data_IF_581637661826
#
_entry.id   IF_581637661826
#
_cell.length_a   1.000
_cell.length_b   1.000
_cell.length_c   1.000
_cell.angle_alpha   90.00
_cell.angle_beta   90.00
_cell.angle_gamma   90.00
#
_symmetry.space_group_name_H-M   'P 1'
#
loop_
_entity.id
_entity.type
_entity.pdbx_description
1 polymer ?
#
# COMPACT_ATOMS: atom_id res chain seq x y z
N UNK A 1 33.85 38.69 -22.35
CA UNK A 1 32.80 37.79 -21.78
C UNK A 1 33.66 36.90 -20.61
N UNK A 2 33.43 37.11 -19.57
CA UNK A 2 33.44 36.57 -18.55
C UNK A 2 32.81 35.53 -18.14
N UNK A 3 32.89 34.20 -18.39
CA UNK A 3 32.25 33.01 -17.82
C UNK A 3 32.60 33.02 -15.95
N UNK A 4 31.42 33.58 -15.67
CA UNK A 4 31.16 33.25 -14.09
C UNK A 4 31.10 31.76 -13.86
N UNK A 5 32.15 31.20 -13.13
CA UNK A 5 31.89 29.46 -12.69
C UNK A 5 31.00 29.24 -11.46
N UNK A 6 30.04 28.95 -11.57
CA UNK A 6 28.87 28.44 -11.11
C UNK A 6 29.35 28.00 -9.55
N UNK A 7 28.96 28.46 -8.17
CA UNK A 7 29.86 28.45 -7.46
C UNK A 7 29.08 27.31 -6.93
N UNK A 8 30.44 26.60 -6.25
CA UNK A 8 30.76 25.30 -5.72
C UNK A 8 29.95 24.88 -4.36
N UNK A 9 29.02 24.14 -4.67
CA UNK A 9 28.36 23.86 -3.52
C UNK A 9 29.26 23.25 -2.53
N UNK A 10 28.71 23.56 -1.10
CA UNK A 10 29.17 22.73 0.25
C UNK A 10 28.61 21.51 0.55
N UNK A 11 29.21 20.47 0.91
CA UNK A 11 28.95 19.46 1.22
C UNK A 11 27.58 18.96 1.96
N UNK A 12 26.93 20.07 2.80
CA UNK A 12 25.79 20.31 3.39
C UNK A 12 24.88 20.29 2.34
N UNK A 13 25.00 21.18 1.20
CA UNK A 13 23.87 21.91 0.30
C UNK A 13 24.22 20.68 -0.92
N UNK A 14 25.20 19.60 -1.15
CA UNK A 14 24.75 18.67 -1.95
C UNK A 14 24.01 17.83 -1.01
N UNK A 15 24.23 17.17 0.34
CA UNK A 15 23.28 16.42 0.92
C UNK A 15 22.08 16.89 1.00
N UNK A 16 21.59 18.21 1.35
CA UNK A 16 20.50 18.87 1.13
C UNK A 16 19.91 18.39 -0.27
N UNK A 17 20.33 19.23 -1.36
CA UNK A 17 19.93 18.51 -2.74
C UNK A 17 19.67 17.58 -2.90
N UNK A 18 20.43 16.41 -2.31
CA UNK A 18 19.84 14.91 -3.10
C UNK A 18 18.70 14.87 -1.93
N UNK A 19 18.99 15.27 -0.63
CA UNK A 19 17.35 14.57 -0.18
C UNK A 19 16.11 15.25 -0.73
N UNK A 20 16.28 16.49 -1.26
CA UNK A 20 15.15 16.85 -1.91
C UNK A 20 14.99 16.32 -3.36
N UNK A 21 16.04 16.07 -3.65
CA UNK A 21 15.86 14.76 -5.20
C UNK A 21 15.42 13.81 -5.32
N UNK A 22 15.83 12.91 -4.09
CA UNK A 22 15.04 11.65 -3.73
C UNK A 22 13.52 11.77 -3.49
N UNK A 23 13.25 12.71 -2.46
CA UNK A 23 11.65 13.19 -1.82
C UNK A 23 10.54 13.26 -3.26
N UNK A 24 11.00 14.42 -4.52
CA UNK A 24 10.72 14.37 -5.60
C UNK A 24 10.35 13.70 -6.08
N UNK A 25 11.84 12.88 -6.83
CA UNK A 25 11.39 11.09 -7.38
C UNK A 25 10.59 9.98 -6.56
N UNK A 26 10.50 10.23 -5.47
CA UNK A 26 9.62 9.34 -4.87
C UNK A 26 8.07 10.11 -4.81
N UNK A 27 7.84 11.24 -4.71
CA UNK A 27 6.48 12.36 -4.85
C UNK A 27 6.32 11.60 -5.94
N UNK A 28 6.85 11.73 -7.54
CA UNK A 28 6.19 11.58 -8.69
C UNK A 28 6.15 10.18 -9.11
N UNK A 29 6.93 8.97 -8.27
CA UNK A 29 6.56 8.16 -8.94
C UNK A 29 5.39 6.98 -8.19
N UNK A 30 4.76 7.65 -6.99
CA UNK A 30 3.89 7.37 -6.04
C UNK A 30 2.40 8.10 -6.94
N UNK A 31 2.57 9.16 -7.32
CA UNK A 31 1.56 10.07 -8.26
C UNK A 31 1.71 9.56 -9.08
N UNK A 32 2.81 9.11 -10.08
CA UNK A 32 2.14 7.84 -11.44
C UNK A 32 1.48 6.89 -11.26
N UNK A 33 1.94 6.06 -10.11
CA UNK A 33 1.26 4.24 -9.72
C UNK A 33 -0.33 5.20 -9.29
N UNK A 34 -0.43 6.19 -8.43
CA UNK A 34 -1.61 6.33 -8.34
C UNK A 34 -2.76 6.70 -9.04
N UNK A 35 -2.03 7.25 -10.26
CA UNK A 35 -2.92 7.96 -11.59
C UNK A 35 -3.14 6.55 -12.41
N UNK A 36 -2.30 5.84 -12.53
CA UNK A 36 -2.13 4.44 -13.22
C UNK A 36 -3.70 3.55 -12.55
N UNK A 37 -3.55 3.35 -11.77
CA UNK A 37 -4.59 2.37 -11.01
C UNK A 37 -5.93 3.08 -11.08
N UNK A 38 -6.12 4.41 -10.52
CA UNK A 38 -7.41 5.10 -11.30
C UNK A 38 -7.78 4.87 -12.69
N UNK A 39 -6.66 5.35 -13.58
CA UNK A 39 -7.34 4.77 -15.20
C UNK A 39 -7.76 3.61 -15.36
N UNK A 40 -6.75 3.09 -15.00
CA UNK A 40 -6.94 1.03 -14.56
C UNK A 40 -8.33 0.93 -14.40
N UNK A 41 -8.87 1.31 -12.80
CA UNK A 41 -10.25 1.41 -12.34
C UNK A 41 -10.88 2.11 -13.32
N UNK A 42 -11.45 3.21 -13.55
CA UNK A 42 -11.96 3.67 -14.47
C UNK A 42 -12.19 3.24 -16.02
N UNK A 43 -11.20 2.50 -16.74
CA UNK A 43 -11.30 1.67 -18.14
C UNK A 43 -11.83 0.12 -17.42
N UNK A 44 -11.87 -0.37 -16.11
CA UNK A 44 -12.75 -1.05 -16.13
C UNK A 44 -14.33 -0.95 -16.14
N UNK A 45 -14.70 -0.20 -15.48
CA UNK A 45 -15.75 0.39 -14.97
C UNK A 45 -16.27 0.75 -16.51
N UNK A 46 -15.65 1.21 -17.49
CA UNK A 46 -16.29 1.95 -18.96
C UNK A 46 -16.53 0.36 -20.22
N UNK A 47 -15.41 -0.49 -19.83
CA UNK A 47 -14.87 -1.48 -20.71
C UNK A 47 -14.85 -2.92 -19.87
N UNK A 48 -15.66 -3.94 -20.33
CA UNK A 48 -15.69 -4.99 -19.76
C UNK A 48 -14.14 -5.69 -19.85
N UNK A 49 -13.85 -5.68 -20.81
CA UNK A 49 -12.42 -6.22 -21.67
C UNK A 49 -11.22 -6.18 -20.83
N UNK A 50 -11.13 -4.84 -19.92
CA UNK A 50 -10.27 -4.90 -19.25
C UNK A 50 -9.77 -5.10 -17.38
N UNK A 51 -8.62 -5.23 -17.03
CA UNK A 51 -8.33 -6.43 -16.32
C UNK A 51 -8.49 -5.56 -15.01
N UNK A 52 -9.18 -5.92 -14.42
CA UNK A 52 -10.12 -5.52 -12.85
C UNK A 52 -8.89 -5.00 -12.12
N UNK A 53 -9.47 -4.38 -11.17
CA UNK A 53 -8.32 -3.75 -9.87
C UNK A 53 -7.50 -4.75 -9.38
N UNK A 54 -8.50 -5.38 -8.86
CA UNK A 54 -8.04 -6.81 -8.12
C UNK A 54 -6.71 -7.32 -9.10
N UNK A 55 -7.00 -7.78 -9.96
CA UNK A 55 -5.62 -7.96 -10.54
C UNK A 55 -4.00 -6.83 -10.65
N UNK A 56 -3.97 -5.59 -10.04
CA UNK A 56 -3.65 -4.82 -9.83
C UNK A 56 -3.15 -4.98 -8.09
N UNK A 57 -4.01 -5.44 -7.02
CA UNK A 57 -4.05 -5.22 -5.88
C UNK A 57 -2.82 -6.11 -5.28
N UNK A 58 -1.95 -5.65 -4.38
CA UNK A 58 -0.43 -6.10 -4.03
C UNK A 58 -0.90 -7.09 -3.18
N UNK A 59 -1.86 -7.00 -2.53
CA UNK A 59 -2.37 -8.02 -0.86
C UNK A 59 -2.94 -8.91 -1.72
N UNK A 60 -4.10 -9.07 -2.62
CA UNK A 60 -4.49 -10.53 -3.55
C UNK A 60 -3.54 -11.17 -4.19
N UNK A 61 -2.25 -10.37 -4.66
CA UNK A 61 -1.43 -11.31 -5.41
C UNK A 61 -0.81 -12.06 -4.19
N UNK A 62 -0.33 -11.34 -3.08
CA UNK A 62 0.36 -12.10 -1.95
C UNK A 62 -0.15 -13.22 -1.89
N UNK A 63 -1.14 -12.59 -1.42
CA UNK A 63 -2.45 -13.83 -0.89
C UNK A 63 -2.56 -14.85 -1.83
N UNK A 64 -2.64 -14.77 -2.74
CA UNK A 64 -2.82 -15.99 -4.01
C UNK A 64 -1.40 -16.68 -4.33
N UNK A 65 -0.28 -16.08 -4.06
CA UNK A 65 0.90 -16.83 -3.87
C UNK A 65 1.07 -18.00 -2.67
N UNK A 66 0.67 -17.36 -1.86
CA UNK A 66 0.75 -17.95 -0.36
C UNK A 66 0.04 -19.17 -0.72
N UNK A 67 -1.50 -19.21 -1.06
CA UNK A 67 -2.05 -20.12 -1.44
C UNK A 67 -1.79 -21.04 -2.41
N UNK A 68 -1.66 -20.78 -3.54
CA UNK A 68 -0.78 -21.14 -4.41
C UNK A 68 0.01 -22.37 -3.83
N UNK A 69 1.23 -21.81 -3.13
CA UNK A 69 2.02 -22.55 -2.06
C UNK A 69 1.69 -23.54 -1.31
N UNK A 70 1.12 -23.00 -0.72
CA UNK A 70 0.31 -24.30 0.39
C UNK A 70 -1.02 -25.31 -0.26
N UNK A 71 -1.50 -24.96 -1.39
CA UNK A 71 -2.36 -25.89 -1.39
C UNK A 71 -2.29 -26.60 -3.06
N UNK A 72 -1.39 -25.77 -3.50
CA UNK A 72 -0.86 -26.13 -5.41
C UNK A 72 -2.20 -25.70 -6.15
N UNK A 73 -3.29 -25.44 -5.61
CA UNK A 73 -4.86 -24.59 -6.46
C UNK A 73 -4.80 -22.95 -6.58
N UNK A 74 -4.66 -22.99 -7.77
CA UNK A 74 -4.97 -21.16 -8.23
C UNK A 74 -6.29 -20.97 -7.59
N UNK A 75 -6.73 -19.79 -7.06
CA UNK A 75 -7.92 -19.47 -6.72
C UNK A 75 -9.02 -18.78 -7.46
N UNK A 76 -10.05 -19.43 -8.20
CA UNK A 76 -10.79 -19.31 -9.52
C UNK A 76 -10.95 -18.50 -10.00
N UNK A 77 -11.27 -17.23 -9.11
CA UNK A 77 -11.24 -15.72 -9.65
C UNK A 77 -10.74 -15.18 -9.96
N UNK A 78 -8.94 -15.56 -9.95
CA UNK A 78 -8.04 -14.83 -9.96
C UNK A 78 -7.36 -14.74 -11.60
N UNK A 79 -7.08 -13.63 -12.19
CA UNK A 79 -6.18 -13.92 -13.61
C UNK A 79 -4.44 -14.17 -13.17
N UNK A 80 -4.53 -14.93 -14.25
CA UNK A 80 -2.99 -15.42 -14.10
C UNK A 80 -1.85 -14.64 -13.55
N UNK A 81 -1.91 -13.07 -14.34
CA UNK A 81 -0.60 -11.84 -14.19
C UNK A 81 -1.08 -11.73 -12.40
N UNK A 82 -1.89 -12.08 -11.38
CA UNK A 82 -2.05 -11.55 -10.09
C UNK A 82 -0.20 -12.47 -9.44
N UNK A 83 -0.38 -13.96 -10.20
CA UNK A 83 0.84 -14.82 -9.78
C UNK A 83 2.22 -13.72 -9.57
N UNK A 84 2.38 -13.41 -11.14
CA UNK A 84 3.06 -12.53 -11.26
C UNK A 84 3.78 -11.49 -11.08
N UNK A 85 2.27 -11.21 -10.30
CA UNK A 85 2.77 -9.54 -9.45
C UNK A 85 2.88 -9.99 -8.32
N UNK A 86 2.70 -11.41 -7.27
CA UNK A 86 2.99 -11.61 -6.65
C UNK A 86 4.46 -11.78 -6.09
N UNK A 87 4.88 -12.60 -7.14
CA UNK A 87 6.33 -13.28 -7.46
C UNK A 87 7.33 -11.97 -7.70
N UNK A 88 7.22 -11.26 -8.01
CA UNK A 88 7.71 -9.47 -8.86
C UNK A 88 8.08 -8.88 -7.33
N UNK A 89 6.61 -8.55 -6.86
CA UNK A 89 6.57 -8.16 -4.86
C UNK A 89 7.45 -9.11 -4.00
N UNK A 90 7.46 -9.79 -3.92
CA UNK A 90 8.31 -10.65 -2.87
C UNK A 90 9.98 -10.66 -3.83
N UNK A 91 10.34 -11.06 -4.90
CA UNK A 91 11.51 -10.37 -5.08
C UNK A 91 12.08 -8.90 -4.97
N UNK A 92 11.24 -8.08 -5.44
CA UNK A 92 11.45 -6.60 -5.15
C UNK A 92 11.69 -6.52 -3.53
N UNK A 93 10.96 -6.93 -2.75
CA UNK A 93 11.49 -6.83 -0.85
C UNK A 93 12.17 -7.49 -1.04
N UNK A 94 12.72 -8.60 -1.55
CA UNK A 94 13.77 -9.01 -0.85
C UNK A 94 15.36 -8.31 -1.57
N UNK A 95 15.12 -7.83 -2.43
CA UNK A 95 16.06 -6.80 -3.21
C UNK A 95 16.35 -4.83 -2.19
N UNK A 96 15.14 -4.82 -2.16
CA UNK A 96 15.17 -3.24 -1.61
C UNK A 96 14.38 -3.15 -0.63
N UNK A 97 14.04 -4.29 -0.18
CA UNK A 97 13.84 -4.68 1.49
C UNK A 97 11.90 -3.37 1.03
N UNK A 98 11.21 -2.79 2.42
CA UNK A 98 10.14 -2.41 2.69
C UNK A 98 9.69 -0.65 1.67
N UNK A 99 10.80 -0.59 0.48
CA UNK A 99 10.74 0.36 -0.14
C UNK A 99 9.71 0.35 -1.13
N UNK A 100 8.59 -1.08 -1.36
CA UNK A 100 7.54 -0.46 -1.91
C UNK A 100 6.46 0.25 -1.67
N UNK A 101 6.03 -0.24 -0.10
CA UNK A 101 5.26 0.98 0.51
C UNK A 101 5.63 2.36 0.57
N UNK A 102 7.16 2.60 0.49
CA UNK A 102 7.37 3.65 0.28
C UNK A 102 7.23 4.59 -0.98
N UNK A 103 7.44 3.79 -2.12
CA UNK A 103 7.49 4.32 -3.81
C UNK A 103 6.62 4.12 -4.56
N UNK A 104 5.75 2.78 -4.06
CA UNK A 104 4.58 2.37 -5.40
C UNK A 104 3.44 2.49 -4.76
N UNK A 105 3.25 1.67 -3.62
CA UNK A 105 1.82 1.85 -3.07
C UNK A 105 1.13 2.95 -3.21
N UNK A 106 -0.04 3.15 -3.46
CA UNK A 106 -0.76 4.35 -3.90
C UNK A 106 -1.50 4.65 -2.61
N UNK A 107 -2.05 3.62 -1.58
CA UNK A 107 -2.11 4.01 -0.56
C UNK A 107 -1.54 4.13 0.56
N UNK A 108 -0.38 4.40 0.33
CA UNK A 108 1.10 4.79 1.17
C UNK A 108 1.18 6.28 1.07
N UNK A 109 0.74 6.67 -0.32
CA UNK A 109 0.79 8.26 -0.51
C UNK A 109 -0.40 8.66 -0.04
N UNK A 110 -1.46 8.33 -0.02
CA UNK A 110 -2.73 8.85 0.37
C UNK A 110 -2.23 8.79 1.79
N UNK A 111 -1.76 8.08 2.60
CA UNK A 111 -1.73 7.94 4.01
C UNK A 111 -0.20 9.28 4.01
N UNK A 112 0.99 9.62 3.10
CA UNK A 112 1.56 11.18 3.72
C UNK A 112 0.65 11.95 3.09
N UNK A 113 -0.04 12.05 1.80
CA UNK A 113 -0.77 13.25 1.80
C UNK A 113 -1.37 13.69 2.75
N UNK A 114 -2.32 12.46 3.73
CA UNK A 114 -2.97 13.17 4.84
C UNK A 114 -2.44 13.68 6.04
N UNK A 115 -0.96 13.06 6.14
CA UNK A 115 -0.06 13.67 7.13
C UNK A 115 0.42 14.91 6.82
N UNK A 116 0.65 15.09 5.63
CA UNK A 116 1.38 16.36 4.90
C UNK A 116 0.00 17.35 5.14
N UNK A 117 -1.40 17.40 4.71
CA UNK A 117 -2.76 18.22 5.06
C UNK A 117 -2.70 18.18 7.09
N UNK A 118 -2.58 17.06 7.62
CA UNK A 118 -2.31 17.58 8.91
C UNK A 118 -1.38 18.66 9.52
N UNK A 119 -0.15 18.37 8.69
CA UNK A 119 1.45 19.38 9.12
C UNK A 119 1.13 20.36 8.74
N UNK A 120 0.36 20.88 7.76
CA UNK A 120 -0.06 22.17 7.05
C UNK A 120 -1.25 22.52 8.22
N UNK A 121 -2.44 22.25 8.52
CA UNK A 121 -3.18 22.70 9.45
C UNK A 121 -2.41 22.65 10.71
N UNK A 122 -1.24 22.51 10.97
CA UNK A 122 -0.38 22.62 12.62
C UNK A 122 -1.70 21.62 13.84
N UNK A 123 -2.11 20.47 13.07
CA UNK A 123 -2.48 20.00 14.10
C UNK A 123 -1.57 19.35 15.18
N UNK A 124 -1.88 18.81 16.20
CA UNK A 124 -0.93 18.11 17.10
C UNK A 124 -0.61 16.55 16.48
N UNK A 125 0.71 16.32 16.53
CA UNK A 125 0.60 14.81 16.65
C UNK A 125 0.67 14.27 17.34
N UNK A 126 -0.18 13.00 17.87
CA UNK A 126 0.20 12.24 19.27
C UNK A 126 1.10 11.25 18.59
N UNK A 127 1.91 11.48 19.84
CA UNK A 127 3.20 10.62 20.01
C UNK A 127 2.96 9.30 20.58
N UNK A 128 2.67 8.24 19.87
CA UNK A 128 2.33 6.45 20.47
C UNK A 128 3.39 6.48 21.53
N UNK A 129 3.48 5.56 23.32
CA UNK A 129 4.31 5.54 23.96
C UNK A 129 5.02 4.82 22.85
N UNK A 130 6.23 4.26 23.25
CA UNK A 130 7.07 3.75 22.48
C UNK A 130 6.49 1.80 22.95
N UNK A 131 6.35 2.19 24.29
CA UNK A 131 5.78 0.45 24.65
C UNK A 131 4.47 -0.02 23.85
N UNK A 132 3.16 0.88 23.56
CA UNK A 132 2.01 0.37 22.60
C UNK A 132 2.65 0.81 21.32
N UNK A 133 3.23 1.37 20.84
CA UNK A 133 3.54 1.19 19.51
C UNK A 133 4.52 -0.27 19.16
N UNK A 134 5.12 -1.03 20.22
CA UNK A 134 5.62 -2.16 19.73
C UNK A 134 4.29 -3.40 20.05
N UNK A 135 3.31 -3.62 20.81
CA UNK A 135 2.20 -3.86 20.93
C UNK A 135 1.52 -3.67 19.84
N UNK A 136 1.12 -2.51 19.16
CA UNK A 136 0.21 -2.25 18.14
C UNK A 136 0.98 -2.85 16.81
N UNK A 137 2.34 -3.32 16.61
CA UNK A 137 2.56 -3.22 15.56
C UNK A 137 2.50 -4.78 15.43
N UNK A 138 2.63 -6.03 16.14
CA UNK A 138 2.05 -7.48 15.91
C UNK A 138 0.98 -7.05 15.62
N UNK A 139 -0.40 -6.37 15.67
CA UNK A 139 -1.80 -6.44 14.83
C UNK A 139 -1.40 -6.72 13.29
N UNK A 140 -0.69 -6.12 12.74
CA UNK A 140 -0.58 -6.61 11.29
C UNK A 140 -0.28 -8.18 11.39
N UNK A 141 0.70 -8.83 12.25
CA UNK A 141 0.43 -10.44 12.18
C UNK A 141 -0.32 -11.18 12.34
N UNK A 142 -1.23 -10.32 13.63
CA UNK A 142 -2.97 -11.26 13.28
C UNK A 142 -3.57 -10.86 12.65
N UNK A 143 -3.54 -9.87 11.72
CA UNK A 143 -4.32 -9.84 10.89
C UNK A 143 -3.86 -10.53 9.00
N UNK A 144 -2.58 -10.52 9.17
CA UNK A 144 -2.24 -11.78 8.32
C UNK A 144 -2.27 -12.97 8.68
N UNK A 145 -2.42 -13.61 9.76
CA UNK A 145 -2.63 -14.78 10.28
C UNK A 145 -4.09 -14.82 10.23
N UNK A 146 -5.25 -14.01 10.68
CA UNK A 146 -6.56 -14.13 10.16
C UNK A 146 -7.01 -14.36 8.66
N UNK A 147 -6.23 -13.39 8.21
CA UNK A 147 -6.56 -13.29 6.34
C UNK A 147 -6.20 -14.33 5.52
N UNK A 148 -4.86 -15.26 6.07
CA UNK A 148 -4.22 -15.84 5.59
C UNK A 148 -5.56 -17.98 6.01
N UNK A 149 -5.77 -17.91 7.46
CA UNK A 149 -7.31 -18.80 7.87
C UNK A 149 -7.92 -18.76 6.89
N UNK A 150 -8.60 -17.48 6.83
CA UNK A 150 -10.00 -17.20 6.12
C UNK A 150 -9.95 -17.85 4.80
N UNK A 151 -8.66 -16.94 3.89
CA UNK A 151 -8.87 -17.39 2.75
C UNK A 151 -8.01 -18.86 2.39
N UNK A 152 -7.14 -19.72 3.40
CA UNK A 152 -7.37 -21.16 3.38
C UNK A 152 -8.78 -21.75 2.82
N UNK A 153 -9.66 -21.12 4.20
CA UNK A 153 -10.62 -22.08 4.53
C UNK A 153 -11.98 -22.04 3.61
N UNK A 154 -12.08 -21.02 3.06
CA UNK A 154 -12.93 -20.40 1.69
C UNK A 154 -12.88 -20.71 0.42
N UNK A 155 -11.56 -21.03 0.33
CA UNK A 155 -10.79 -20.69 -1.10
C UNK A 155 -11.07 -19.39 -2.07
N UNK A 156 -11.23 -18.64 -1.39
CA UNK A 156 -11.44 -17.36 -1.85
C UNK A 156 -10.57 -15.98 -1.21
N UNK A 157 -10.58 -15.10 -2.35
CA UNK A 157 -9.93 -13.62 -1.80
C UNK A 157 -10.79 -13.05 -0.56
N UNK A 158 -10.55 -13.25 1.09
CA UNK A 158 -11.80 -13.32 1.90
C UNK A 158 -11.59 -11.53 2.24
N UNK A 159 -10.21 -11.27 2.10
CA UNK A 159 -9.88 -10.12 2.55
C UNK A 159 -10.72 -8.40 1.35
N UNK A 160 -10.20 -9.47 0.30
CA UNK A 160 -10.66 -8.23 -0.97
C UNK A 160 -11.95 -7.67 -0.44
N UNK A 161 -13.10 -8.33 0.31
CA UNK A 161 -14.07 -7.59 0.22
C UNK A 161 -14.43 -6.14 1.80
N UNK A 162 -13.24 -6.41 1.97
CA UNK A 162 -12.97 -5.89 3.15
C UNK A 162 -11.58 -4.75 2.89
N UNK A 163 -10.68 -5.02 1.99
CA UNK A 163 -9.89 -4.31 1.98
C UNK A 163 -10.01 -2.55 1.54
N UNK A 164 -9.57 -1.60 2.64
CA UNK A 164 -9.71 -0.19 2.42
C UNK A 164 -9.00 0.04 1.09
N UNK A 165 -7.63 -0.35 0.27
CA UNK A 165 -7.24 -0.28 -0.98
C UNK A 165 -8.17 -0.36 -1.74
N UNK A 166 -8.69 -1.37 -2.03
CA UNK A 166 -9.72 -2.20 -2.85
C UNK A 166 -11.06 -0.84 -3.02
N UNK A 167 -11.77 -0.81 -1.83
CA UNK A 167 -13.24 -0.04 -1.42
C UNK A 167 -12.27 1.34 -1.98
N UNK A 168 -11.25 2.22 -2.24
CA UNK A 168 -11.01 3.41 -2.40
C UNK A 168 -10.44 3.47 -3.51
N UNK A 169 -9.65 2.72 -4.44
CA UNK A 169 -8.97 2.58 -5.77
C UNK A 169 -10.17 1.87 -6.52
N UNK A 170 -10.88 0.86 -6.46
CA UNK A 170 -11.82 -0.07 -7.56
C UNK A 170 -13.19 1.06 -7.24
N UNK A 171 -13.39 2.27 -6.97
CA UNK A 171 -14.20 3.41 -7.11
C UNK A 171 -15.44 2.42 -7.67
N UNK A 172 -15.85 1.19 -6.86
CA UNK A 172 -17.34 0.80 -7.16
C UNK A 172 -18.66 1.54 -6.42
N UNK A 173 -17.73 1.64 -5.03
CA UNK A 173 -18.97 2.68 -4.64
C UNK A 173 -19.78 4.36 -4.93
N UNK A 174 -19.16 4.23 -6.02
CA UNK A 174 -19.37 5.46 -6.86
C UNK A 174 -19.92 5.14 -7.98
N UNK A 175 -20.43 3.73 -8.37
CA UNK A 175 -21.13 3.15 -9.68
C UNK A 175 -22.24 2.46 -9.08
N UNK A 176 -22.15 1.62 -8.21
CA UNK A 176 -23.22 0.24 -7.05
C UNK A 176 -23.40 0.83 -6.03
N UNK A 177 -23.91 1.63 -5.22
CA UNK A 177 -23.34 1.62 -3.34
C UNK A 177 -24.49 0.51 -3.31
N UNK A 178 -24.51 -0.77 -2.38
CA UNK A 178 -25.36 -1.84 -2.29
C UNK A 178 -24.17 -1.74 -0.45
N UNK A 179 -25.94 -2.10 -0.17
CA UNK A 179 -25.97 -2.00 1.14
C UNK A 179 -24.62 -3.15 2.17
N UNK A 180 -24.19 -3.89 1.43
CA UNK A 180 -22.86 -5.35 1.21
C UNK A 180 -21.64 -4.15 1.46
N UNK A 181 -21.48 -3.03 0.81
CA UNK A 181 -20.13 -2.55 1.24
C UNK A 181 -20.12 -1.32 2.26
N UNK A 182 -20.99 -1.11 3.31
CA UNK A 182 -20.90 -0.80 4.62
C UNK A 182 -19.90 -0.97 5.54
N UNK A 183 -19.67 -2.37 5.81
CA UNK A 183 -17.88 -2.67 6.76
C UNK A 183 -17.16 -2.17 5.97
N UNK A 184 -16.73 -2.61 4.74
CA UNK A 184 -15.91 -1.62 3.67
C UNK A 184 -15.97 -0.45 4.08
N UNK A 185 -16.32 0.28 3.75
CA UNK A 185 -16.66 2.16 4.07
C UNK A 185 -16.64 2.18 5.67
N UNK A 186 -16.92 1.53 6.66
CA UNK A 186 -16.58 1.77 7.87
C UNK A 186 -14.83 1.76 8.41
N UNK A 187 -15.31 0.79 8.12
CA UNK A 187 -13.10 0.12 7.96
C UNK A 187 -12.51 1.60 6.91
N UNK A 188 -12.70 1.58 5.80
CA UNK A 188 -11.92 2.86 5.49
C UNK A 188 -12.30 4.07 6.21
N UNK A 189 -13.08 4.39 6.78
CA UNK A 189 -13.25 5.66 7.35
C UNK A 189 -12.37 5.28 8.78
N UNK A 190 -12.51 4.20 9.62
CA UNK A 190 -11.53 4.41 10.39
C UNK A 190 -10.05 4.47 10.00
N UNK A 191 -9.62 3.74 9.10
CA UNK A 191 -8.17 3.78 8.46
C UNK A 191 -7.58 5.65 7.99
N UNK A 192 -8.94 6.16 7.60
CA UNK A 192 -8.64 7.90 7.18
C UNK A 192 -8.40 8.41 8.44
N UNK A 193 -9.53 8.51 9.82
CA UNK A 193 -9.22 8.70 11.00
C UNK A 193 -7.87 8.97 11.52
N UNK A 194 -7.86 7.30 11.50
CA UNK A 194 -6.37 6.79 12.36
C UNK A 194 -4.85 7.43 11.80
N UNK A 195 -4.99 7.72 10.47
CA UNK A 195 -4.12 7.99 9.49
C UNK A 195 -4.30 9.66 9.84
N UNK A 196 -5.08 10.44 10.43
CA UNK A 196 -5.18 11.80 10.73
C UNK A 196 -4.57 11.61 12.26
N UNK A 197 -4.21 10.36 12.83
CA UNK A 197 -4.27 10.44 14.49
C UNK A 197 -2.51 10.28 14.75
N UNK A 198 -2.23 8.91 13.56
CA UNK A 198 -0.95 8.59 13.93
C UNK A 198 -0.05 8.48 12.60
N UNK A 199 0.76 8.77 12.38
CA UNK A 199 1.68 8.79 11.11
C UNK A 199 1.52 7.24 10.40
N UNK A 200 0.40 7.21 9.10
CA UNK A 200 0.73 5.77 8.39
C UNK A 200 0.17 4.63 9.87
N UNK A 201 -0.75 4.81 10.23
CA UNK A 201 -1.68 4.21 11.23
C UNK A 201 -1.31 2.91 10.62
N UNK A 202 -2.83 2.45 9.47
CA UNK A 202 -2.89 1.23 8.60
C UNK A 202 -1.35 -0.04 7.85
N UNK A 203 -0.49 1.20 7.89
CA UNK A 203 0.28 0.43 7.24
C UNK A 203 1.27 0.17 8.25
N UNK A 204 1.10 0.39 9.64
CA UNK A 204 1.77 0.43 10.47
C UNK A 204 1.32 -0.73 11.27
N UNK A 205 0.23 -0.69 11.62
CA UNK A 205 -0.27 -1.53 12.17
C UNK A 205 -1.25 -2.76 12.06
N UNK A 206 -2.46 -2.12 11.03
CA UNK A 206 -3.08 -3.24 10.19
C UNK A 206 -3.14 -4.02 8.98
N UNK A 207 -1.93 -3.43 8.33
CA UNK A 207 -1.63 -3.86 6.32
C UNK A 207 -0.93 -4.71 7.01
N UNK A 208 -1.64 -5.94 6.47
CA UNK A 208 -0.85 -7.78 6.29
C UNK A 208 0.02 -7.84 5.06
N UNK A 209 0.05 -6.47 4.41
CA UNK A 209 1.25 -6.97 3.30
C UNK A 209 2.17 -6.34 4.27
N UNK A 210 2.02 -5.22 4.72
CA UNK A 210 3.13 -5.19 6.14
C UNK A 210 3.87 -5.95 6.92
N UNK A 211 2.99 -7.03 7.15
CA UNK A 211 3.37 -8.36 8.22
C UNK A 211 4.33 -8.74 7.24
N UNK A 212 3.74 -9.29 5.70
CA UNK A 212 5.01 -9.88 5.28
C UNK A 212 5.90 -9.23 4.52
N UNK A 213 5.88 -8.27 4.27
CA UNK A 213 7.25 -7.16 3.83
C UNK A 213 8.52 -7.23 5.26
N UNK A 214 7.60 -7.53 6.94
CA UNK A 214 8.60 -7.19 8.12
C UNK A 214 9.27 -8.67 8.14
N UNK A 215 8.62 -10.07 7.87
CA UNK A 215 9.04 -11.30 7.16
C UNK A 215 10.17 -11.13 6.91
N UNK A 216 9.93 -10.69 5.21
CA UNK A 216 10.34 -11.03 4.28
C UNK A 216 11.88 -9.79 4.59
N UNK A 217 11.45 -8.85 5.26
CA UNK A 217 12.09 -7.64 5.18
C UNK A 217 13.75 -8.36 6.57
N UNK A 218 13.83 -9.22 7.24
CA UNK A 218 14.66 -9.82 7.78
C UNK A 218 15.45 -10.57 6.53
N UNK A 219 15.14 -11.39 5.66
CA UNK A 219 16.12 -11.63 4.64
C UNK A 219 16.37 -11.00 3.77
N UNK A 220 16.08 -9.89 3.83
CA UNK A 220 16.92 -8.37 2.76
C UNK A 220 18.54 -8.24 3.13
N UNK A 221 19.22 -8.38 1.82
CA UNK A 221 20.50 -7.69 1.91
C UNK A 221 20.56 -6.28 2.22
#
# INVERSE_FOLDING_TARGET
MTTQAAPRLTKAQRRTRGIKRVKRARHLTQIAFAVFIIVAAVRHQTTEASASVDALCPMGAVETLLTWLTTGGLISKIHPSNLVLGVAIVVATILVGNAFCGWVCPFGALQDAITWVRTKLRLPTVGVPARVDKVLRYGRFVVLAVVMWMSYTTMKLWFFDYDPYVTLFGLHWLYEFSVEMWPALAILGVVIVGSFVVERAFCRYLCPLGGVFAILGHLSL
#
